data_IF_545102682113
#
_entry.id   IF_545102682113
#
_cell.length_a   1.000
_cell.length_b   1.000
_cell.length_c   1.000
_cell.angle_alpha   90.00
_cell.angle_beta   90.00
_cell.angle_gamma   90.00
#
_symmetry.space_group_name_H-M   'P 1'
#
loop_
_entity.id
_entity.type
_entity.pdbx_description
1 polymer ?
#
# COMPACT_ATOMS: atom_id res chain seq x y z
N UNK A 1 -9.16 -84.69 -16.88
CA UNK A 1 -9.39 -84.30 -15.28
C UNK A 1 -9.16 -83.17 -16.03
N UNK A 2 -9.37 -81.87 -15.79
CA UNK A 2 -9.58 -80.10 -15.02
C UNK A 2 -9.17 -79.27 -16.26
N UNK A 3 -9.47 -78.08 -16.28
CA UNK A 3 -10.65 -77.62 -16.11
C UNK A 3 -10.17 -76.09 -17.75
N UNK A 4 -10.95 -75.17 -18.23
CA UNK A 4 -11.23 -74.15 -18.97
C UNK A 4 -10.94 -72.91 -18.47
N UNK A 5 -10.76 -71.83 -19.27
CA UNK A 5 -10.04 -70.70 -18.98
C UNK A 5 -11.29 -70.16 -18.74
N UNK A 6 -11.16 -68.36 -18.45
CA UNK A 6 -12.10 -67.03 -18.30
C UNK A 6 -12.23 -66.59 -16.90
N UNK A 7 -11.53 -65.55 -16.17
CA UNK A 7 -11.96 -64.77 -16.00
C UNK A 7 -11.12 -63.19 -15.78
N UNK A 8 -10.99 -62.25 -16.46
CA UNK A 8 -10.65 -61.21 -16.14
C UNK A 8 -11.35 -60.58 -15.15
N UNK A 9 -11.03 -59.87 -14.77
CA UNK A 9 -12.22 -58.78 -14.08
C UNK A 9 -12.15 -57.22 -14.15
N UNK A 10 -13.41 -57.03 -14.69
CA UNK A 10 -13.54 -55.68 -15.12
C UNK A 10 -13.86 -55.32 -14.08
N UNK A 11 -12.44 -54.06 -13.38
CA UNK A 11 -12.82 -52.98 -12.84
C UNK A 11 -13.75 -51.82 -13.17
N UNK A 12 -14.88 -51.46 -12.22
CA UNK A 12 -15.77 -50.43 -12.69
C UNK A 12 -15.43 -49.24 -12.64
N UNK A 13 -14.92 -48.88 -13.68
CA UNK A 13 -15.52 -47.27 -14.38
C UNK A 13 -16.34 -46.51 -13.98
N UNK A 14 -17.71 -47.00 -13.32
CA UNK A 14 -18.55 -45.85 -12.79
C UNK A 14 -18.28 -45.73 -11.80
N UNK A 15 -17.57 -46.03 -10.74
CA UNK A 15 -17.48 -46.12 -9.30
C UNK A 15 -16.66 -44.67 -9.23
N UNK A 16 -15.48 -44.72 -10.22
CA UNK A 16 -14.84 -43.31 -10.35
C UNK A 16 -15.18 -41.96 -10.68
N UNK A 17 -16.36 -42.29 -11.76
CA UNK A 17 -17.33 -41.06 -12.39
C UNK A 17 -18.20 -40.54 -11.65
N UNK A 18 -18.92 -41.15 -10.96
CA UNK A 18 -19.99 -40.87 -10.01
C UNK A 18 -18.77 -40.03 -8.42
N UNK A 19 -17.83 -40.52 -8.05
CA UNK A 19 -16.90 -39.43 -7.41
C UNK A 19 -16.26 -38.37 -7.38
N UNK A 20 -16.13 -38.16 -8.93
CA UNK A 20 -16.07 -36.82 -9.46
C UNK A 20 -16.71 -35.83 -9.75
N UNK A 21 -18.04 -36.19 -10.15
CA UNK A 21 -19.16 -35.43 -10.46
C UNK A 21 -19.57 -35.00 -8.52
N UNK A 22 -19.93 -35.64 -7.57
CA UNK A 22 -19.92 -35.43 -6.34
C UNK A 22 -19.04 -34.17 -5.77
N UNK A 23 -17.75 -34.24 -6.33
CA UNK A 23 -16.59 -33.20 -6.04
C UNK A 23 -16.78 -31.71 -6.38
N UNK A 24 -17.01 -32.46 -7.88
CA UNK A 24 -17.30 -30.85 -8.79
C UNK A 24 -18.79 -30.19 -8.33
N UNK A 25 -19.74 -30.99 -7.52
CA UNK A 25 -21.11 -30.51 -6.86
C UNK A 25 -20.80 -29.87 -5.46
N UNK A 26 -19.78 -30.26 -5.11
CA UNK A 26 -19.45 -29.85 -3.68
C UNK A 26 -18.82 -28.32 -3.84
N UNK A 27 -17.91 -28.33 -4.79
CA UNK A 27 -17.01 -27.07 -5.57
C UNK A 27 -18.22 -25.63 -5.80
N UNK A 28 -18.88 -26.32 -5.97
CA UNK A 28 -20.12 -25.32 -6.68
C UNK A 28 -20.43 -24.43 -5.67
N UNK A 29 -20.64 -25.03 -4.52
CA UNK A 29 -20.75 -24.14 -3.05
C UNK A 29 -20.06 -23.49 -1.96
N UNK A 30 -18.99 -24.13 -2.11
CA UNK A 30 -18.00 -23.10 -1.37
C UNK A 30 -18.23 -21.39 -1.23
N UNK A 31 -18.94 -21.24 -2.28
CA UNK A 31 -18.89 -19.88 -2.32
C UNK A 31 -20.24 -18.99 -1.92
N UNK A 32 -20.76 -20.19 -0.88
CA UNK A 32 -22.09 -19.38 -0.23
C UNK A 32 -21.68 -19.75 1.28
N UNK A 33 -20.21 -19.71 1.79
CA UNK A 33 -20.39 -20.24 3.08
C UNK A 33 -18.81 -18.86 3.32
N UNK A 34 -18.66 -17.93 2.29
CA UNK A 34 -17.89 -16.96 2.73
C UNK A 34 -18.31 -15.65 2.71
N UNK A 35 -20.05 -15.69 3.33
CA UNK A 35 -20.61 -14.74 3.51
C UNK A 35 -20.91 -15.07 4.76
N UNK A 36 -19.70 -14.72 5.75
CA UNK A 36 -19.34 -14.77 7.26
C UNK A 36 -18.63 -14.00 7.62
N UNK A 37 -19.25 -12.82 7.87
CA UNK A 37 -18.15 -11.68 8.68
C UNK A 37 -16.65 -11.61 8.76
N UNK A 38 -16.22 -11.40 7.37
CA UNK A 38 -15.49 -10.38 7.14
C UNK A 38 -15.38 -8.84 7.62
N UNK A 39 -14.82 -9.36 9.22
CA UNK A 39 -14.21 -8.13 10.16
C UNK A 39 -13.96 -7.00 9.12
N UNK A 40 -14.30 -6.15 9.21
CA UNK A 40 -13.39 -4.92 8.33
C UNK A 40 -11.96 -5.08 8.88
N UNK A 41 -11.30 -5.42 7.67
CA UNK A 41 -9.57 -5.57 7.45
C UNK A 41 -10.20 -3.59 7.68
N UNK A 42 -9.03 -3.34 8.50
CA UNK A 42 -8.78 -1.78 8.81
C UNK A 42 -7.22 -1.90 7.85
N UNK A 43 -7.10 -1.62 6.72
CA UNK A 43 -6.09 -2.06 5.96
C UNK A 43 -5.95 -0.72 6.36
N UNK A 44 -4.23 -0.54 6.82
CA UNK A 44 -3.71 0.17 7.68
C UNK A 44 -3.22 0.97 6.40
N UNK A 45 -3.77 2.23 7.08
CA UNK A 45 -3.98 3.80 5.95
C UNK A 45 -2.37 3.53 5.63
N UNK A 46 -1.37 3.66 4.54
CA UNK A 46 -0.78 4.36 3.80
C UNK A 46 -0.61 5.76 4.25
N UNK A 47 -0.49 6.02 5.80
CA UNK A 47 0.41 7.12 6.42
C UNK A 47 1.92 7.67 6.18
N UNK A 48 1.58 8.26 5.18
CA UNK A 48 2.82 9.74 5.18
C UNK A 48 2.67 10.44 5.85
N UNK A 49 3.87 10.28 7.05
CA UNK A 49 4.21 11.52 7.75
C UNK A 49 2.69 12.48 8.23
N UNK A 50 1.67 11.39 9.39
CA UNK A 50 0.81 11.88 10.12
C UNK A 50 1.58 12.68 11.63
N UNK A 51 2.17 13.68 11.05
CA UNK A 51 2.65 14.65 12.28
C UNK A 51 1.59 15.35 12.65
N UNK A 52 1.06 14.92 13.77
CA UNK A 52 0.48 15.90 15.19
C UNK A 52 1.35 17.07 15.74
N UNK A 53 1.57 17.95 15.31
CA UNK A 53 2.15 19.03 16.34
C UNK A 53 1.27 19.49 17.20
N UNK A 54 1.56 18.55 18.42
CA UNK A 54 0.83 19.18 19.38
C UNK A 54 1.83 20.56 20.21
N UNK A 55 1.23 21.92 20.41
CA UNK A 55 2.31 22.32 20.72
C UNK A 55 1.30 23.21 22.31
N UNK A 56 1.57 23.81 22.96
CA UNK A 56 1.55 24.56 24.10
C UNK A 56 0.59 25.90 24.14
N UNK A 57 0.96 26.62 23.03
CA UNK A 57 0.74 28.04 22.41
C UNK A 57 0.29 27.99 21.29
N UNK A 58 -0.65 29.22 21.47
CA UNK A 58 -1.64 29.41 20.25
C UNK A 58 -0.69 29.63 19.01
N UNK A 59 -0.42 29.07 18.41
CA UNK A 59 0.37 28.46 17.03
C UNK A 59 -0.16 29.17 15.65
N UNK A 60 0.15 30.24 15.26
CA UNK A 60 -0.35 30.46 13.58
C UNK A 60 0.41 29.47 12.82
N UNK A 61 -0.28 28.80 11.71
CA UNK A 61 -0.49 27.58 11.08
C UNK A 61 1.01 28.45 10.05
N UNK A 62 2.10 27.93 9.88
CA UNK A 62 3.36 28.14 9.17
C UNK A 62 3.04 28.46 7.90
N UNK A 63 3.73 29.83 7.27
CA UNK A 63 3.34 29.99 5.84
C UNK A 63 4.38 29.31 5.37
N UNK A 64 4.25 28.53 4.03
CA UNK A 64 5.14 28.05 2.97
C UNK A 64 5.32 28.94 2.13
N UNK A 65 6.86 28.73 1.21
CA UNK A 65 7.05 29.44 0.23
C UNK A 65 7.35 28.28 -1.10
N UNK A 66 7.25 28.96 -2.33
CA UNK A 66 7.55 27.62 -3.13
C UNK A 66 9.27 27.73 -3.21
N UNK A 67 9.77 26.71 -3.36
CA UNK A 67 11.06 25.51 -3.02
C UNK A 67 11.56 26.10 -1.87
N UNK A 68 10.81 26.29 -0.90
CA UNK A 68 10.64 25.70 0.80
C UNK A 68 10.93 24.19 0.26
N UNK A 69 12.05 23.39 1.11
CA UNK A 69 12.77 22.17 1.03
C UNK A 69 12.98 21.63 2.44
N UNK A 70 12.23 20.54 2.67
CA UNK A 70 12.41 19.98 3.79
C UNK A 70 13.56 18.09 3.32
N UNK A 71 14.28 17.76 4.28
CA UNK A 71 15.07 16.30 4.05
C UNK A 71 15.06 15.59 5.20
N UNK A 72 13.62 14.73 5.17
CA UNK A 72 13.81 13.68 6.26
C UNK A 72 14.69 11.93 6.25
N UNK A 73 15.12 11.73 6.88
CA UNK A 73 15.41 9.96 7.27
C UNK A 73 14.12 9.36 7.23
N UNK A 74 13.75 8.61 6.50
CA UNK A 74 12.11 8.00 5.98
C UNK A 74 12.73 6.14 6.56
N UNK A 75 11.38 5.68 7.14
CA UNK A 75 11.16 4.33 6.85
C UNK A 75 9.71 4.13 6.03
N UNK A 76 10.19 3.39 5.03
CA UNK A 76 8.60 2.56 4.35
C UNK A 76 8.31 1.48 4.56
N UNK A 77 7.29 0.95 5.34
CA UNK A 77 6.74 -0.26 5.92
C UNK A 77 6.19 -0.76 4.94
N UNK A 78 6.18 -1.94 3.99
CA UNK A 78 6.31 -3.12 3.27
C UNK A 78 5.51 -4.59 3.67
N UNK A 79 5.01 -4.37 4.84
CA UNK A 79 4.72 -5.66 5.05
C UNK A 79 3.24 -5.97 4.33
N UNK A 80 2.54 -4.53 4.47
CA UNK A 80 1.22 -5.64 4.13
C UNK A 80 0.97 -5.56 2.58
N UNK A 81 1.68 -4.86 1.66
CA UNK A 81 2.15 -4.61 0.20
C UNK A 81 2.84 -6.29 0.16
N UNK A 82 3.41 -6.18 0.62
CA UNK A 82 4.06 -8.15 0.31
C UNK A 82 3.45 -9.50 0.67
N UNK A 83 2.27 -9.30 1.89
CA UNK A 83 1.83 -10.19 2.70
C UNK A 83 0.56 -10.18 1.39
N UNK A 84 -0.20 -9.23 0.77
CA UNK A 84 -1.17 -9.16 -0.29
C UNK A 84 -0.36 -9.78 -1.55
N UNK A 85 0.72 -9.42 -1.95
CA UNK A 85 1.05 -10.22 -3.12
C UNK A 85 1.48 -11.38 -3.18
N UNK A 86 1.43 -12.05 -2.23
CA UNK A 86 1.49 -13.76 -1.83
C UNK A 86 3.17 -14.25 -1.95
N UNK A 87 3.92 -13.25 -1.64
CA UNK A 87 5.12 -13.50 -1.93
C UNK A 87 5.55 -13.63 -0.87
N UNK A 88 6.56 -14.46 -0.33
CA UNK A 88 7.36 -14.66 0.73
C UNK A 88 8.78 -13.71 0.90
N UNK A 89 8.69 -12.90 2.34
CA UNK A 89 10.22 -11.75 2.30
C UNK A 89 10.34 -12.03 3.53
N UNK A 90 11.68 -11.54 3.66
CA UNK A 90 11.81 -11.45 5.60
C UNK A 90 12.23 -10.02 6.00
N UNK A 91 11.71 -9.11 4.85
CA UNK A 91 11.52 -7.40 4.92
C UNK A 91 10.24 -7.35 5.68
N UNK A 92 10.39 -6.17 6.44
CA UNK A 92 9.97 -5.27 7.21
C UNK A 92 9.18 -4.23 6.92
N UNK A 93 10.60 -3.17 7.02
CA UNK A 93 10.53 -2.30 6.69
C UNK A 93 12.12 -1.95 5.83
N UNK A 94 11.68 -0.75 4.87
CA UNK A 94 12.81 -0.03 4.20
C UNK A 94 13.31 1.68 4.27
N UNK A 95 14.69 1.46 4.73
CA UNK A 95 15.26 2.56 5.26
C UNK A 95 15.51 3.35 4.36
N UNK A 96 15.58 4.83 4.72
CA UNK A 96 15.91 5.40 3.30
C UNK A 96 15.64 7.35 3.48
N UNK A 97 15.72 7.74 2.63
CA UNK A 97 15.43 9.24 2.76
C UNK A 97 14.17 9.94 1.85
N UNK A 98 13.94 11.21 2.42
CA UNK A 98 12.99 11.61 1.56
C UNK A 98 13.10 13.54 1.36
N UNK A 99 13.11 13.61 0.58
CA UNK A 99 13.34 15.33 0.17
C UNK A 99 11.72 15.86 -0.57
N UNK A 100 11.47 16.66 0.24
CA UNK A 100 9.86 17.42 0.49
C UNK A 100 10.17 18.52 -0.48
N UNK A 101 9.46 18.80 -1.42
CA UNK A 101 9.47 20.99 -1.65
C UNK A 101 8.21 21.21 -2.06
N UNK A 102 7.92 22.44 -1.48
CA UNK A 102 6.71 23.13 -2.21
C UNK A 102 6.78 23.69 -3.79
N UNK A 103 5.93 22.52 -4.83
CA UNK A 103 6.30 22.86 -5.88
C UNK A 103 5.49 24.33 -6.28
N UNK A 104 4.32 24.77 -5.67
CA UNK A 104 3.21 25.62 -6.25
C UNK A 104 2.16 26.06 -4.86
N UNK A 105 2.23 27.10 -5.09
CA UNK A 105 0.80 27.76 -4.50
C UNK A 105 -0.64 28.31 -5.44
N UNK A 106 -1.91 27.61 -5.28
CA UNK A 106 -2.71 27.91 -6.77
C UNK A 106 -3.87 28.04 -5.56
N UNK A 107 -5.24 28.52 -6.97
CA UNK A 107 -6.31 27.95 -5.88
C UNK A 107 -6.73 26.71 -6.89
N UNK A 108 -7.98 26.17 -5.60
CA UNK A 108 -8.63 24.85 -6.55
C UNK A 108 -10.02 24.67 -5.75
N UNK A 109 -10.80 23.98 -6.44
CA UNK A 109 -12.26 23.55 -5.77
C UNK A 109 -12.09 22.77 -4.83
N UNK A 110 -12.48 22.84 -3.81
CA UNK A 110 -12.42 21.74 -2.49
C UNK A 110 -13.89 22.22 -1.70
N UNK A 111 -14.63 21.17 -2.10
CA UNK A 111 -16.18 20.98 -1.48
C UNK A 111 -16.75 22.21 -1.84
N UNK A 112 -16.62 22.46 -3.39
CA UNK A 112 -17.64 23.66 -3.43
C UNK A 112 -17.07 24.94 -3.22
N UNK A 113 -15.81 25.24 -2.94
CA UNK A 113 -15.14 26.47 -2.47
C UNK A 113 -13.95 26.95 -2.85
N UNK A 114 -13.62 27.89 -3.17
CA UNK A 114 -12.47 28.25 -3.94
C UNK A 114 -11.47 27.94 -2.90
N UNK A 115 -10.28 27.44 -2.61
CA UNK A 115 -9.38 26.93 -1.38
C UNK A 115 -8.20 27.47 -2.10
N UNK A 116 -7.49 28.31 -1.15
CA UNK A 116 -5.70 28.33 -1.51
C UNK A 116 -5.49 26.66 -0.89
N UNK A 117 -4.10 26.20 -2.12
CA UNK A 117 -3.74 25.61 -1.39
C UNK A 117 -1.89 25.81 -1.90
N UNK A 118 -1.38 24.93 -1.27
CA UNK A 118 0.13 24.19 -1.58
C UNK A 118 -0.07 22.92 -2.38
N UNK A 119 0.66 23.05 -3.23
CA UNK A 119 1.34 21.93 -4.10
C UNK A 119 2.50 21.34 -3.50
N UNK A 120 2.52 20.00 -3.00
CA UNK A 120 4.51 19.59 -2.04
C UNK A 120 4.82 18.26 -3.41
N UNK A 121 6.01 18.26 -4.00
CA UNK A 121 6.30 17.20 -4.38
C UNK A 121 7.25 16.83 -3.77
N UNK A 122 7.24 15.46 -3.25
CA UNK A 122 8.51 14.93 -2.60
C UNK A 122 9.31 13.74 -3.38
N UNK A 123 10.69 13.36 -3.38
CA UNK A 123 11.45 12.23 -3.53
C UNK A 123 11.74 10.88 -2.69
N UNK A 124 12.21 9.88 -2.43
CA UNK A 124 11.91 9.33 -1.50
C UNK A 124 13.08 7.89 -2.40
N UNK A 125 13.77 7.59 -1.79
CA UNK A 125 14.96 6.66 -1.99
C UNK A 125 14.76 5.69 -0.77
N UNK A 126 14.44 4.46 -0.82
CA UNK A 126 14.40 3.58 0.13
C UNK A 126 15.16 2.05 -0.06
N UNK A 127 15.75 1.36 0.45
CA UNK A 127 16.41 0.43 -0.01
C UNK A 127 16.70 -0.77 1.39
N UNK A 128 16.69 -2.15 1.28
CA UNK A 128 17.33 -3.02 2.01
C UNK A 128 17.96 -3.76 1.49
N UNK A 129 18.76 -4.42 2.43
CA UNK A 129 19.96 -5.17 1.85
C UNK A 129 19.65 -6.43 2.66
N UNK A 130 20.39 -7.69 1.80
CA UNK A 130 19.98 -9.13 2.22
C UNK A 130 18.96 -9.33 2.28
N UNK A 131 17.75 -9.21 1.41
CA UNK A 131 16.25 -9.82 1.41
C UNK A 131 15.77 -10.92 0.67
N UNK A 132 15.64 -11.30 1.47
CA UNK A 132 15.05 -12.70 0.46
C UNK A 132 13.84 -12.43 0.07
N UNK A 133 13.78 -13.01 -1.16
CA UNK A 133 11.95 -12.52 -2.35
C UNK A 133 12.09 -13.91 -2.96
N UNK A 134 10.89 -14.80 -2.33
CA UNK A 134 10.93 -16.12 -3.03
C UNK A 134 11.38 -17.27 -3.05
N UNK A 135 12.77 -17.23 -2.11
CA UNK A 135 13.61 -17.81 -1.85
C UNK A 135 14.64 -17.13 -2.76
N UNK A 136 15.05 -15.95 -3.40
CA UNK A 136 16.10 -15.80 -4.45
C UNK A 136 16.45 -13.91 -2.78
N UNK A 137 17.86 -14.31 -2.88
CA UNK A 137 18.47 -13.62 -1.96
C UNK A 137 18.92 -12.12 -2.95
N UNK A 138 18.86 -10.92 -2.44
CA UNK A 138 19.14 -9.70 -2.93
C UNK A 138 18.80 -8.53 -2.32
N UNK A 139 18.99 -7.35 -3.10
CA UNK A 139 18.94 -6.34 -2.32
C UNK A 139 17.82 -5.67 -3.10
N UNK A 140 16.51 -5.13 -2.00
CA UNK A 140 15.57 -4.50 -2.79
C UNK A 140 15.49 -2.85 -2.51
N UNK A 141 15.21 -2.19 -3.71
CA UNK A 141 15.16 -0.65 -4.02
C UNK A 141 14.13 -0.22 -4.33
N UNK A 142 13.43 1.01 -4.15
CA UNK A 142 12.64 1.43 -4.23
C UNK A 142 12.65 3.08 -4.20
N UNK A 143 12.11 3.27 -5.22
CA UNK A 143 12.06 4.69 -5.77
C UNK A 143 10.59 5.18 -5.67
N UNK A 144 9.98 6.11 -4.57
CA UNK A 144 8.92 6.84 -4.77
C UNK A 144 8.85 8.26 -4.97
N UNK A 145 7.75 8.58 -5.68
CA UNK A 145 7.44 10.00 -6.39
C UNK A 145 6.07 10.40 -5.58
N UNK A 146 6.05 11.54 -4.97
CA UNK A 146 4.64 11.93 -3.88
C UNK A 146 4.53 13.41 -4.57
N UNK A 147 2.78 13.53 -4.89
CA UNK A 147 2.30 14.89 -5.52
C UNK A 147 1.26 14.67 -4.05
N UNK A 148 1.34 16.03 -3.01
CA UNK A 148 0.78 16.32 -2.16
C UNK A 148 0.37 17.51 -2.35
N UNK A 149 -1.54 17.52 -1.86
CA UNK A 149 -2.09 18.85 -1.58
C UNK A 149 -2.58 19.39 -0.22
N UNK A 150 -2.06 20.47 0.11
CA UNK A 150 -2.44 20.80 1.51
C UNK A 150 -3.02 22.15 1.67
N UNK A 151 -4.09 22.72 2.24
CA UNK A 151 -4.86 23.46 2.49
C UNK A 151 -4.13 24.53 2.93
N UNK A 152 -4.01 25.73 2.41
CA UNK A 152 -3.49 27.34 2.97
C UNK A 152 -3.46 27.54 4.37
N UNK A 153 -4.60 27.28 5.14
CA UNK A 153 -5.12 27.76 6.33
C UNK A 153 -4.98 27.03 7.61
N UNK A 154 -4.74 25.64 7.14
CA UNK A 154 -4.92 24.95 8.39
C UNK A 154 -3.26 23.78 7.79
N UNK A 155 -3.30 23.72 6.96
CA UNK A 155 -2.05 22.67 6.32
C UNK A 155 -3.14 21.28 6.34
N UNK A 156 -4.41 21.72 6.54
CA UNK A 156 -4.69 19.93 5.77
C UNK A 156 -4.65 19.27 4.78
N UNK A 157 -4.50 18.10 4.88
CA UNK A 157 -4.10 16.81 3.59
C UNK A 157 -5.20 16.84 2.74
N UNK A 158 -5.99 17.10 1.41
CA UNK A 158 -6.99 17.03 0.59
C UNK A 158 -5.89 15.60 -0.86
N UNK A 159 -5.47 15.87 -0.93
CA UNK A 159 -5.31 14.46 -1.63
C UNK A 159 -3.52 14.37 -1.61
N UNK A 160 -3.38 12.94 -2.10
CA UNK A 160 -2.05 12.89 -2.71
C UNK A 160 -2.05 11.40 -3.21
N UNK A 161 -0.81 11.76 -4.27
CA UNK A 161 -0.73 10.89 -5.06
C UNK A 161 1.00 9.89 -5.12
N UNK A 162 0.79 8.96 -4.99
CA UNK A 162 2.37 8.40 -4.36
C UNK A 162 2.86 7.50 -5.51
N UNK A 163 3.40 7.52 -6.37
CA UNK A 163 4.13 6.63 -7.68
C UNK A 163 5.43 5.50 -6.89
N UNK A 164 5.51 4.81 -7.04
CA UNK A 164 6.41 3.56 -6.61
C UNK A 164 7.58 3.06 -8.19
N UNK A 165 8.47 2.72 -8.37
CA UNK A 165 9.41 1.83 -8.80
C UNK A 165 10.30 1.13 -8.23
N UNK A 166 9.87 -0.29 -8.03
CA UNK A 166 10.46 -1.07 -7.30
C UNK A 166 11.35 -2.01 -7.86
N UNK A 167 12.54 -2.00 -7.54
CA UNK A 167 13.38 -2.99 -8.53
C UNK A 167 14.51 -3.91 -7.28
N UNK A 168 14.33 -5.31 -7.28
CA UNK A 168 15.34 -6.14 -6.92
C UNK A 168 16.56 -6.42 -7.36
N UNK A 169 17.77 -6.32 -6.51
CA UNK A 169 19.35 -6.30 -7.24
C UNK A 169 19.66 -8.20 -6.38
N UNK A 170 19.89 -8.95 -7.45
CA UNK A 170 20.46 -9.81 -7.68
C UNK A 170 21.60 -10.02 -7.40
N UNK A 171 22.77 -10.77 -7.24
CA UNK A 171 23.96 -11.12 -7.13
C UNK A 171 23.98 -12.73 -7.42
N UNK A 172 24.28 -13.15 -8.95
CA UNK A 172 24.52 -14.49 -9.36
C UNK A 172 26.12 -14.24 -9.41
N UNK A 173 26.86 -15.38 -8.82
CA UNK A 173 28.19 -15.37 -8.78
C UNK A 173 29.36 -13.99 -8.76
N UNK A 174 29.33 -13.57 -9.72
CA UNK A 174 30.34 -12.40 -9.88
C UNK A 174 29.51 -11.67 -10.75
N UNK A 175 28.12 -11.61 -11.26
CA UNK A 175 27.69 -10.71 -12.25
C UNK A 175 26.20 -9.59 -10.77
N UNK A 176 26.13 -8.62 -10.92
CA UNK A 176 25.09 -8.41 -10.19
C UNK A 176 23.89 -7.94 -11.67
N UNK A 177 22.65 -8.06 -11.30
CA UNK A 177 21.73 -7.90 -11.93
C UNK A 177 20.80 -7.32 -11.44
N UNK A 178 20.09 -5.88 -12.05
CA UNK A 178 18.67 -5.48 -11.96
C UNK A 178 17.56 -6.24 -12.28
N UNK A 179 16.85 -6.28 -11.92
CA UNK A 179 15.45 -7.13 -11.83
C UNK A 179 14.30 -6.19 -11.56
N UNK A 180 13.64 -5.37 -12.81
CA UNK A 180 12.21 -4.53 -12.08
C UNK A 180 11.00 -5.64 -11.58
N UNK A 181 10.43 -5.57 -11.02
CA UNK A 181 9.62 -6.04 -10.14
C UNK A 181 7.91 -5.69 -10.32
N UNK A 182 7.70 -3.83 -10.28
CA UNK A 182 6.35 -3.42 -10.44
C UNK A 182 6.47 -2.25 -10.29
N UNK A 183 5.78 -1.34 -10.83
CA UNK A 183 5.32 -0.09 -10.73
C UNK A 183 3.68 0.12 -10.02
N UNK A 184 3.97 1.22 -9.16
CA UNK A 184 2.58 1.49 -8.10
C UNK A 184 1.85 2.35 -7.96
N UNK A 185 0.75 3.01 -8.27
CA UNK A 185 0.25 4.12 -8.27
C UNK A 185 -0.83 4.39 -6.78
N UNK A 186 -0.83 4.88 -5.86
CA UNK A 186 -1.89 5.40 -5.15
C UNK A 186 -2.11 6.41 -4.31
N UNK A 187 -3.25 6.06 -5.07
CA UNK A 187 -4.19 7.63 -4.85
C UNK A 187 -4.92 7.97 -3.99
N UNK A 188 -4.93 8.57 -2.98
CA UNK A 188 -5.46 8.83 -1.87
C UNK A 188 -6.12 10.43 -1.78
N UNK A 189 -7.40 10.31 -1.04
CA UNK A 189 -8.32 11.99 -0.93
C UNK A 189 -9.08 11.56 0.43
N UNK A 190 -9.43 12.74 0.84
CA UNK A 190 -9.96 12.83 2.35
C UNK A 190 -10.64 13.52 2.51
N UNK A 191 -12.06 13.47 3.03
CA UNK A 191 -13.42 13.99 3.22
C UNK A 191 -13.34 14.11 4.24
N UNK A 192 -13.72 15.00 5.20
CA UNK A 192 -13.27 16.37 4.72
C UNK A 192 -11.82 15.94 5.03
N UNK A 193 -10.67 17.22 4.30
CA UNK A 193 -9.59 17.16 4.59
C UNK A 193 -8.59 16.63 5.45
N UNK A 194 -7.93 15.92 6.01
CA UNK A 194 -7.10 15.80 6.97
C UNK A 194 -6.47 16.87 8.01
N UNK A 195 -6.63 17.30 9.30
CA UNK A 195 -5.83 18.37 9.44
C UNK A 195 -4.55 17.84 10.40
N UNK A 196 -3.65 17.99 10.38
CA UNK A 196 -2.72 17.75 11.12
C UNK A 196 -2.05 18.72 12.10
N UNK A 197 -2.86 19.76 11.99
CA UNK A 197 -2.48 20.83 13.28
C UNK A 197 -3.73 21.05 14.08
N UNK A 198 -3.33 20.67 15.36
CA UNK A 198 -4.32 20.99 16.20
C UNK A 198 -4.78 22.96 16.62
N UNK A 199 -6.23 22.34 16.48
CA UNK A 199 -6.67 23.77 16.79
C UNK A 199 -6.34 24.23 18.54
N UNK A 200 -6.43 25.21 19.10
CA UNK A 200 -5.71 25.67 20.60
C UNK A 200 -6.93 24.94 21.17
N UNK A 201 -6.51 23.59 21.90
CA UNK A 201 -7.25 23.44 22.95
C UNK A 201 -7.36 23.48 24.34
N UNK A 202 -8.12 23.68 25.36
CA UNK A 202 -8.18 24.21 26.52
C UNK A 202 -7.63 22.61 27.10
N UNK A 203 -6.66 22.90 28.37
CA UNK A 203 -6.27 22.04 29.12
C UNK A 203 -8.11 21.40 29.97
N UNK A 204 -7.92 19.96 29.18
CA UNK A 204 -9.13 19.23 29.25
C UNK A 204 -9.92 19.23 28.31
N UNK A 205 -9.63 19.46 27.08
CA UNK A 205 -10.46 19.33 26.12
C UNK A 205 -10.06 17.71 25.30
N UNK A 206 -10.98 17.39 24.97
CA UNK A 206 -10.04 16.36 23.48
C UNK A 206 -10.95 16.55 22.16
N UNK A 207 -10.30 16.57 21.41
CA UNK A 207 -10.84 16.51 19.80
C UNK A 207 -10.95 15.62 18.97
N UNK A 208 -11.94 15.08 18.70
CA UNK A 208 -12.64 13.58 17.44
C UNK A 208 -12.86 14.84 16.40
N UNK A 209 -11.95 13.77 15.37
CA UNK A 209 -12.78 13.86 14.22
C UNK A 209 -12.70 13.01 13.21
N UNK A 210 -14.00 12.59 12.75
CA UNK A 210 -14.31 11.74 11.69
C UNK A 210 -14.12 12.27 10.20
N UNK A 211 -13.56 11.29 9.76
CA UNK A 211 -12.91 11.47 8.25
C UNK A 211 -13.69 10.38 7.30
N UNK A 212 -13.55 10.32 5.81
CA UNK A 212 -13.63 9.31 5.28
C UNK A 212 -12.61 9.71 4.08
N UNK A 213 -11.71 8.09 4.58
CA UNK A 213 -10.59 8.42 3.44
C UNK A 213 -10.45 7.30 1.78
N UNK A 214 -10.75 7.66 0.78
CA UNK A 214 -10.87 6.76 -0.01
C UNK A 214 -9.34 6.48 -0.78
N UNK A 215 -9.06 5.36 -0.87
CA UNK A 215 -7.59 5.02 -1.53
C UNK A 215 -7.88 3.92 -2.58
N UNK A 216 -7.38 4.69 -4.02
CA UNK A 216 -7.26 3.97 -5.18
C UNK A 216 -5.83 3.43 -5.66
N UNK A 217 -5.84 2.12 -5.28
CA UNK A 217 -4.39 1.73 -5.85
C UNK A 217 -4.61 1.24 -7.13
N UNK A 218 -3.46 1.51 -8.18
CA UNK A 218 -3.15 0.74 -9.61
C UNK A 218 -1.60 0.52 -9.72
N UNK A 219 -1.37 -0.37 -10.71
CA UNK A 219 -0.04 -0.58 -10.70
C UNK A 219 0.20 -2.02 -12.16
N UNK A 220 1.27 -2.13 -12.21
CA UNK A 220 1.48 -3.73 -12.95
C UNK A 220 2.83 -4.04 -12.68
N UNK A 221 3.11 -5.41 -12.95
CA UNK A 221 4.42 -6.27 -11.98
C UNK A 221 4.64 -6.67 -13.51
N UNK A 222 5.78 -6.92 -13.59
CA UNK A 222 6.32 -8.24 -14.37
C UNK A 222 6.04 -9.52 -13.75
N UNK A 223 6.05 -9.78 -13.08
CA UNK A 223 5.98 -11.55 -12.26
C UNK A 223 4.38 -11.63 -12.19
N UNK A 224 3.24 -10.93 -12.19
CA UNK A 224 1.87 -11.08 -12.33
C UNK A 224 0.96 -10.41 -13.12
#
# INVERSE_FOLDING_TARGET
MRPSPFRRGMRSRGSLALGLAMLMLMSAQSGVFMARDAESEELYDFRMMESSVRTTNLIDVPTWKINDIWNYDGYLDVRDFVASSGVTTNIEFLDGTLTQRVAGIYKMDVAGEDTLVYRVESNGYYEAENVNLDGNNGDLVVWMDTEEIFRASDLASIQYTATFDIDFIVQILWWTTTVHVADMVVDTSYSPPLEGYDFPLSVGEEWETDYTQVNDFSGSSDYV
#
